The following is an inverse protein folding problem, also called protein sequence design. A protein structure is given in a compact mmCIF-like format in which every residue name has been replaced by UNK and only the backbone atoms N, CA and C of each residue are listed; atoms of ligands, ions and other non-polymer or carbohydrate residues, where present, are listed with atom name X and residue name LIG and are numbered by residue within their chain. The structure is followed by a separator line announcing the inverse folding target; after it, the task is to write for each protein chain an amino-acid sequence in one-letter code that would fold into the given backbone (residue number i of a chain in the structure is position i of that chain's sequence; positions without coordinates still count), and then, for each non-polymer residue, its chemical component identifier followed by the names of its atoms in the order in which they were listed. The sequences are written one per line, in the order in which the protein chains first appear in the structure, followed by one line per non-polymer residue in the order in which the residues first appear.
data_IF_456354553702
#
_entry.id   IF_456354553702
#
_cell.length_a   1.000
_cell.length_b   1.000
_cell.length_c   1.000
_cell.angle_alpha   90.00
_cell.angle_beta   90.00
_cell.angle_gamma   90.00
#
_symmetry.space_group_name_H-M   'P 1'
#
loop_
_entity.id
_entity.type
_entity.pdbx_description
1 polymer ?
#
# COMPACT_ATOMS: atom_id res chain seq x y z
N UNK A 1 4.63 -24.34 6.24
CA UNK A 1 5.00 -23.01 6.01
C UNK A 1 3.63 -22.10 5.33
N UNK A 2 3.84 -20.61 5.90
CA UNK A 2 3.02 -20.28 6.05
C UNK A 2 3.09 -18.19 5.78
N UNK A 3 3.18 -17.37 5.15
CA UNK A 3 3.50 -16.40 4.77
C UNK A 3 1.96 -15.75 5.96
N UNK A 4 2.86 -14.93 6.98
CA UNK A 4 2.02 -14.68 7.83
C UNK A 4 1.89 -12.92 7.85
N UNK A 5 3.20 -12.30 7.21
CA UNK A 5 2.86 -11.26 7.46
C UNK A 5 3.88 -10.50 6.36
N UNK A 6 3.59 -9.49 5.48
CA UNK A 6 3.90 -8.26 4.34
C UNK A 6 4.78 -7.12 5.47
N UNK A 7 5.47 -6.91 5.44
CA UNK A 7 6.38 -5.39 5.88
C UNK A 7 7.11 -4.71 5.38
N UNK A 8 6.33 -3.66 5.11
CA UNK A 8 6.29 -2.20 3.69
C UNK A 8 7.32 -1.39 4.77
N UNK A 9 8.69 -1.35 4.03
CA UNK A 9 9.87 -1.00 4.77
C UNK A 9 9.42 0.81 4.33
N UNK A 10 9.56 1.86 5.62
CA UNK A 10 9.12 3.35 5.21
C UNK A 10 10.15 4.11 5.68
N UNK A 11 10.57 4.96 5.01
CA UNK A 11 12.07 6.25 5.75
C UNK A 11 11.02 7.03 7.03
N UNK A 12 9.66 7.22 6.72
CA UNK A 12 8.99 8.48 7.40
C UNK A 12 8.11 7.47 8.41
N UNK A 13 7.89 6.99 9.50
CA UNK A 13 6.46 6.32 10.32
C UNK A 13 5.49 7.34 9.90
N UNK A 14 5.42 8.05 10.57
CA UNK A 14 4.35 9.42 10.77
C UNK A 14 3.92 9.82 9.31
N UNK A 15 4.69 10.03 8.31
CA UNK A 15 4.11 10.28 6.84
C UNK A 15 3.80 8.89 6.22
N UNK A 16 4.07 8.08 6.38
CA UNK A 16 3.73 6.60 6.07
C UNK A 16 2.51 6.81 6.51
N UNK A 17 2.16 6.71 7.81
CA UNK A 17 0.54 5.97 8.88
C UNK A 17 -0.31 7.15 8.52
N UNK A 18 0.09 8.20 7.72
CA UNK A 18 -0.74 9.45 7.42
C UNK A 18 -1.61 9.23 5.79
N UNK A 19 -0.67 8.13 5.09
CA UNK A 19 -0.82 8.52 3.42
C UNK A 19 -1.39 7.35 3.91
N UNK A 20 -1.11 5.99 4.64
CA UNK A 20 -1.65 4.64 4.49
C UNK A 20 -3.51 4.92 5.13
N UNK A 21 -3.48 5.76 6.45
CA UNK A 21 -4.60 5.98 6.37
C UNK A 21 -5.63 6.60 5.66
N UNK A 22 -5.14 7.73 4.68
CA UNK A 22 -6.02 8.17 3.94
C UNK A 22 -6.28 7.68 2.55
N UNK A 23 -5.36 6.01 2.68
CA UNK A 23 -5.61 5.01 1.18
C UNK A 23 -7.24 4.35 2.01
N UNK A 24 -7.60 4.62 3.60
CA UNK A 24 -8.52 3.73 3.71
C UNK A 24 -8.04 2.72 5.03
N UNK A 25 -6.79 2.60 5.05
CA UNK A 25 -6.16 1.79 6.33
C UNK A 25 -6.63 2.17 7.61
N UNK A 26 -6.55 1.62 8.35
CA UNK A 26 -6.20 2.06 9.39
C UNK A 26 -5.10 1.43 10.61
N UNK A 27 -4.71 2.10 11.14
CA UNK A 27 -3.57 1.71 12.64
C UNK A 27 -4.16 0.85 13.69
N UNK A 28 -3.71 -0.27 13.98
CA UNK A 28 -4.35 -1.76 14.71
C UNK A 28 -3.00 -1.48 15.88
N UNK A 29 -3.58 -2.07 17.03
CA UNK A 29 -2.51 -2.44 18.01
C UNK A 29 -1.63 -1.03 18.84
N UNK A 30 -0.70 -0.98 19.36
CA UNK A 30 0.55 0.16 19.66
C UNK A 30 0.61 0.16 18.41
N UNK A 31 0.78 1.67 18.39
CA UNK A 31 1.57 2.52 17.33
C UNK A 31 3.11 2.75 17.98
N UNK A 32 4.31 2.12 17.40
CA UNK A 32 5.30 2.38 17.71
C UNK A 32 5.84 3.57 16.84
N UNK A 33 7.14 4.10 17.51
CA UNK A 33 8.29 4.73 16.29
C UNK A 33 8.43 4.17 15.41
N UNK A 34 9.06 2.92 15.14
CA UNK A 34 9.94 2.21 14.05
C UNK A 34 8.65 0.50 13.92
N UNK A 35 7.52 0.35 14.53
CA UNK A 35 6.33 -0.62 13.89
C UNK A 35 5.18 -0.13 13.94
N UNK A 36 4.30 -0.16 13.21
CA UNK A 36 2.84 0.07 13.19
C UNK A 36 2.10 -1.06 12.26
N UNK A 37 1.31 -1.97 12.99
CA UNK A 37 0.41 -2.95 11.83
C UNK A 37 -0.68 -1.73 11.38
N UNK A 38 -1.03 -2.10 10.44
CA UNK A 38 -2.34 -2.16 9.93
C UNK A 38 -3.49 -2.99 10.06
N UNK A 39 -4.78 -2.07 10.10
CA UNK A 39 -5.81 -3.58 9.98
C UNK A 39 -5.75 -3.99 8.71
N UNK A 40 -6.22 -5.48 8.66
CA UNK A 40 -5.81 -6.54 7.81
C UNK A 40 -7.59 -6.86 7.66
N UNK A 41 -7.46 -8.06 6.56
CA UNK A 41 -7.96 -9.03 6.42
C UNK A 41 -7.34 -10.24 6.12
N UNK A 42 -6.83 -11.47 6.41
CA UNK A 42 -6.33 -12.46 5.59
C UNK A 42 -4.56 -12.16 6.17
N UNK A 43 -3.23 -11.68 5.03
CA UNK A 43 -2.15 -11.67 5.37
C UNK A 43 -2.60 -9.96 6.27
N UNK A 44 -1.02 -10.48 7.46
CA UNK A 44 -0.98 -8.99 8.05
C UNK A 44 0.27 -8.33 7.57
N UNK A 45 -0.36 -6.80 7.23
CA UNK A 45 0.55 -5.83 6.95
C UNK A 45 1.04 -5.19 7.67
N UNK A 46 2.14 -4.64 7.59
CA UNK A 46 2.93 -4.06 8.96
C UNK A 46 3.79 -2.52 7.95
N UNK A 47 3.79 -1.58 8.76
CA UNK A 47 4.84 -0.60 8.72
C UNK A 47 6.28 -0.46 9.57
N UNK A 48 7.14 -0.68 9.03
CA UNK A 48 8.31 -0.84 9.75
C UNK A 48 9.70 0.47 9.07
N UNK A 49 10.08 1.00 10.01
CA UNK A 49 11.10 1.99 9.50
C UNK A 49 12.39 1.10 9.09
N UNK A 50 12.81 2.08 7.97
CA UNK A 50 14.16 1.94 8.07
C UNK A 50 14.98 1.71 8.34
N UNK A 51 15.09 2.53 9.56
CA UNK A 51 16.05 2.21 10.63
C UNK A 51 16.48 1.28 11.48
N UNK A 52 15.03 0.58 12.13
CA UNK A 52 14.21 -0.52 12.90
C UNK A 52 15.18 -1.86 11.88
N UNK A 53 14.42 -2.02 10.36
CA UNK A 53 14.99 -2.86 9.52
C UNK A 53 16.47 -3.03 8.99
N UNK A 54 17.21 -1.76 8.94
CA UNK A 54 18.68 -1.38 8.97
C UNK A 54 19.56 -2.54 10.07
N UNK A 55 18.80 -2.37 11.41
CA UNK A 55 19.50 -2.49 12.71
C UNK A 55 18.99 -4.19 12.76
N UNK A 56 17.46 -5.01 12.21
CA UNK A 56 17.50 -5.97 12.42
C UNK A 56 18.48 -6.76 10.90
N UNK A 57 18.75 -6.06 10.02
CA UNK A 57 19.14 -6.91 8.63
C UNK A 57 20.74 -6.70 8.58
N UNK A 58 21.38 -5.87 9.28
CA UNK A 58 22.62 -5.74 9.55
C UNK A 58 23.16 -4.58 8.39
N UNK A 59 22.58 -3.85 7.31
CA UNK A 59 23.34 -3.29 6.33
C UNK A 59 21.38 -2.41 5.94
N UNK A 60 21.26 -1.44 5.25
CA UNK A 60 20.80 -0.45 4.79
C UNK A 60 20.31 -0.85 3.75
N UNK A 61 19.02 -1.42 3.87
CA UNK A 61 17.62 -1.28 2.51
C UNK A 61 17.71 -0.89 1.79
N UNK A 62 17.89 -1.14 0.21
CA UNK A 62 17.72 0.11 -0.69
C UNK A 62 16.57 0.55 -1.01
N UNK A 63 16.18 1.55 -1.86
CA UNK A 63 14.84 1.73 -2.38
C UNK A 63 14.99 1.54 -3.85
N UNK A 64 15.45 0.79 -4.29
CA UNK A 64 15.42 -0.14 -5.82
C UNK A 64 14.84 -1.15 -5.88
N UNK A 65 14.77 -1.38 -7.56
CA UNK A 65 13.79 -2.15 -7.09
C UNK A 65 12.49 -2.21 -7.53
N UNK A 66 11.61 -2.85 -8.56
CA UNK A 66 10.02 -2.86 -8.86
C UNK A 66 10.15 -4.77 -8.64
N UNK A 67 10.46 -5.19 -7.55
CA UNK A 67 10.22 -7.21 -7.33
C UNK A 67 9.24 -7.70 -6.97
N UNK A 68 8.44 -6.63 -5.97
CA UNK A 68 6.96 -7.43 -5.54
C UNK A 68 6.08 -6.46 -5.97
N UNK A 69 4.55 -7.00 -6.15
CA UNK A 69 3.85 -6.43 -6.42
C UNK A 69 2.53 -6.48 -5.33
N UNK A 70 1.94 -5.36 -5.00
CA UNK A 70 0.82 -5.86 -3.86
C UNK A 70 -0.58 -4.96 -4.43
N UNK A 71 -1.19 -5.84 -4.27
CA UNK A 71 -2.39 -5.56 -4.64
C UNK A 71 -4.07 -5.59 -3.87
N UNK A 72 -4.64 -4.39 -4.09
CA UNK A 72 -5.23 -4.95 -2.71
C UNK A 72 -6.73 -4.37 -3.12
N UNK A 73 -7.64 -5.43 -3.10
CA UNK A 73 -9.08 -5.45 -4.06
C UNK A 73 -10.32 -5.08 -2.65
N UNK A 74 -10.27 -3.97 -4.05
CA UNK A 74 -11.38 -2.95 -3.90
C UNK A 74 -12.88 -3.74 -3.84
N UNK A 75 -14.03 -2.57 -3.23
CA UNK A 75 -15.29 -3.08 -3.01
C UNK A 75 -15.71 -3.04 -4.60
N UNK A 76 -15.34 -1.89 -5.20
CA UNK A 76 -16.43 -1.27 -6.24
C UNK A 76 -15.20 -0.42 -7.62
N UNK A 77 -15.30 0.00 -8.61
CA UNK A 77 -15.13 0.74 -9.04
C UNK A 77 -15.30 1.99 -8.96
N UNK A 78 -16.32 2.45 -8.34
CA UNK A 78 -16.77 3.85 -7.72
C UNK A 78 -15.81 4.00 -6.71
N UNK A 79 -15.29 2.91 -5.60
CA UNK A 79 -14.22 3.16 -4.68
C UNK A 79 -12.96 3.73 -4.95
N UNK A 80 -12.85 2.84 -6.32
CA UNK A 80 -11.76 2.88 -7.17
C UNK A 80 -11.47 4.27 -7.46
N UNK A 81 -12.62 4.59 -7.81
CA UNK A 81 -12.23 6.33 -8.03
C UNK A 81 -12.44 7.00 -7.69
N UNK A 82 -12.65 6.59 -6.70
CA UNK A 82 -12.99 8.19 -5.33
C UNK A 82 -11.97 7.67 -4.17
N UNK A 83 -11.27 6.90 -4.61
CA UNK A 83 -9.89 6.83 -3.57
C UNK A 83 -9.29 7.91 -4.76
N UNK A 84 -8.88 7.42 -5.77
CA UNK A 84 -7.75 7.64 -7.03
C UNK A 84 -8.07 9.41 -6.98
N UNK A 85 -9.14 9.81 -6.93
CA UNK A 85 -9.53 11.23 -7.07
C UNK A 85 -8.89 11.82 -5.38
N UNK A 86 -9.07 11.32 -4.27
CA UNK A 86 -9.16 11.47 -2.42
C UNK A 86 -7.66 11.79 -2.96
N UNK A 87 -7.08 10.53 -3.15
CA UNK A 87 -4.95 10.52 -2.82
C UNK A 87 -4.57 11.85 -4.27
N UNK A 88 -5.35 11.70 -5.05
CA UNK A 88 -4.60 12.98 -6.05
C UNK A 88 -4.48 14.22 -5.26
N UNK A 89 -6.06 14.54 -4.94
CA UNK A 89 -6.47 15.43 -4.27
C UNK A 89 -5.29 16.34 -3.13
N UNK A 90 -4.89 15.14 -2.04
CA UNK A 90 -3.99 15.30 -1.19
C UNK A 90 -2.39 15.71 -1.80
N UNK A 91 -2.34 15.71 -3.43
CA UNK A 91 -1.04 15.71 -3.90
C UNK A 91 0.18 14.09 -3.71
N UNK A 92 -1.05 13.30 -3.65
CA UNK A 92 0.35 12.00 -3.46
C UNK A 92 -0.31 11.20 -5.44
N UNK A 93 0.98 10.51 -5.71
CA UNK A 93 1.04 10.30 -6.97
C UNK A 93 0.34 9.33 -7.49
N UNK A 94 -0.22 9.57 -8.39
CA UNK A 94 -1.33 8.44 -9.38
C UNK A 94 -0.26 7.66 -10.06
N UNK A 95 -0.17 6.62 -10.49
CA UNK A 95 0.96 6.04 -11.11
C UNK A 95 0.27 5.80 -12.90
N UNK A 96 -1.01 5.05 -12.32
CA UNK A 96 -1.79 5.15 -13.57
C UNK A 96 -3.21 5.38 -13.05
N UNK A 97 -3.76 5.87 -14.17
CA UNK A 97 -4.95 6.58 -13.35
C UNK A 97 -5.69 5.12 -13.49
N UNK A 98 -7.26 5.14 -13.21
CA UNK A 98 -8.36 3.83 -13.63
C UNK A 98 -8.57 3.68 -14.75
N UNK A 99 -8.61 2.18 -15.31
CA UNK A 99 -8.75 1.98 -16.51
C UNK A 99 -9.75 0.32 -16.32
N UNK A 100 -10.19 -0.05 -17.72
CA UNK A 100 -10.92 -1.39 -17.67
C UNK A 100 -9.79 -2.01 -18.31
N UNK A 101 -8.91 -2.89 -17.32
CA UNK A 101 -7.93 -3.44 -17.86
C UNK A 101 -8.38 -4.83 -18.85
N UNK A 102 -7.45 -5.76 -19.98
CA UNK A 102 -7.80 -6.39 -20.45
C UNK A 102 -8.06 -7.95 -20.00
N UNK A 103 -7.85 -8.14 -18.71
CA UNK A 103 -8.06 -9.11 -18.24
C UNK A 103 -8.93 -9.22 -17.71
N UNK A 104 -9.99 -8.26 -16.87
CA UNK A 104 -11.61 -8.86 -16.49
C UNK A 104 -11.29 -8.07 -15.41
N UNK A 105 -10.45 -6.87 -15.30
CA UNK A 105 -10.80 -6.31 -13.63
C UNK A 105 -10.22 -4.57 -14.50
N UNK A 106 -11.34 -3.70 -13.36
CA UNK A 106 -11.21 -2.47 -13.13
C UNK A 106 -9.73 -1.88 -12.41
N UNK A 107 -9.11 -1.13 -12.85
CA UNK A 107 -7.60 -1.18 -12.15
C UNK A 107 -7.02 0.32 -12.13
N UNK A 108 -6.16 0.10 -11.35
CA UNK A 108 -5.32 1.28 -10.83
C UNK A 108 -4.13 1.40 -9.75
N UNK A 109 -3.37 1.89 -10.23
CA UNK A 109 -2.03 2.04 -9.49
C UNK A 109 -1.68 3.19 -8.89
N UNK A 110 -1.39 2.99 -7.26
CA UNK A 110 -0.74 4.46 -6.85
C UNK A 110 0.80 4.29 -5.91
N UNK A 111 1.01 5.35 -6.14
CA UNK A 111 2.83 4.99 -5.66
C UNK A 111 2.44 5.77 -4.18
N UNK A 112 3.36 5.05 -3.21
CA UNK A 112 3.02 5.18 -1.95
C UNK A 112 4.54 6.59 -2.15
N UNK A 113 4.62 6.97 -0.36
CA UNK A 113 5.75 7.92 -0.71
C UNK A 113 7.36 6.78 -0.43
N UNK A 114 7.21 5.83 -0.58
CA UNK A 114 8.44 5.63 -0.46
C UNK A 114 9.02 4.74 -1.51
N UNK A 115 8.01 5.09 -3.17
CA UNK A 115 8.37 4.56 -4.31
C UNK A 115 7.34 3.44 -4.73
N UNK A 116 6.88 2.38 -3.85
CA UNK A 116 6.09 1.11 -3.98
C UNK A 116 5.03 2.07 -4.77
N UNK A 117 4.88 0.91 -5.68
CA UNK A 117 3.61 0.85 -6.74
C UNK A 117 2.48 0.29 -6.02
N UNK A 118 1.42 0.48 -5.30
CA UNK A 118 0.37 -0.25 -5.10
C UNK A 118 -1.08 -0.63 -5.98
N UNK A 119 -1.63 -1.37 -6.13
CA UNK A 119 -2.46 -1.74 -7.58
C UNK A 119 -3.74 -1.78 -6.42
N UNK A 120 -4.70 -1.01 -7.21
CA UNK A 120 -6.38 -1.11 -6.46
C UNK A 120 -7.00 -1.82 -8.04
N UNK A 121 -7.97 -2.81 -7.23
CA UNK A 121 -8.75 -3.27 -8.23
C UNK A 121 -9.82 -3.97 -7.63
N UNK A 122 -11.18 -4.21 -8.80
CA UNK A 122 -11.66 -4.97 -8.46
C UNK A 122 -12.32 -5.89 -9.49
N UNK A 123 -12.60 -6.94 -9.42
CA UNK A 123 -13.58 -7.76 -10.65
C UNK A 123 -14.44 -7.29 -11.45
N UNK A 124 -14.81 -7.07 -12.51
CA UNK A 124 -15.75 -6.97 -13.35
C UNK A 124 -16.63 -7.96 -13.70
N UNK A 125 -17.95 -7.54 -13.84
CA UNK A 125 -18.48 -8.68 -14.01
C UNK A 125 -18.54 -9.22 -15.55
N UNK A 126 -18.36 -10.40 -16.02
CA UNK A 126 -18.70 -10.69 -17.58
C UNK A 126 -20.30 -10.28 -17.99
N UNK A 127 -20.34 -9.66 -19.27
CA UNK A 127 -21.53 -9.14 -19.38
C UNK A 127 -22.06 -10.27 -20.09
#
# INVERSE_FOLDING_TARGET
MQLAMVGIIVSSMEAAVLFYERLGFQAIGERKADYVELEHTGIRLSLNTKKMITDIYGYEPKSEGDKIELAFLCDSAEQIDQLCAKMKAFGYILFREPWHAVWGQYYAIIKDLDGNLLSLFCNEKES
#
